data_IF_007642826698
#
_entry.id   IF_007642826698
#
_cell.length_a   1.000
_cell.length_b   1.000
_cell.length_c   1.000
_cell.angle_alpha   90.00
_cell.angle_beta   90.00
_cell.angle_gamma   90.00
#
_symmetry.space_group_name_H-M   'P 1'
#
loop_
_entity.id
_entity.type
_entity.pdbx_description
1 polymer ?
#
# COMPACT_ATOMS: atom_id res chain seq x y z
N UNK A 1 4.77 48.30 9.55
CA UNK A 1 4.63 47.20 10.41
C UNK A 1 4.39 46.18 9.83
N UNK A 2 2.79 46.59 9.43
CA UNK A 2 1.76 45.56 9.05
C UNK A 2 2.13 44.28 8.13
N UNK A 3 2.92 44.53 6.99
CA UNK A 3 3.52 44.06 5.87
C UNK A 3 4.57 42.75 6.39
N UNK A 4 5.10 42.82 7.64
CA UNK A 4 5.97 41.95 7.87
C UNK A 4 5.30 40.71 8.60
N UNK A 5 4.21 40.92 9.58
CA UNK A 5 3.38 39.90 10.18
C UNK A 5 2.86 39.36 9.10
N UNK A 6 2.34 39.84 8.05
CA UNK A 6 1.39 38.83 6.32
C UNK A 6 2.45 37.92 6.00
N UNK A 7 3.71 38.58 5.86
CA UNK A 7 4.57 37.49 5.66
C UNK A 7 5.13 36.36 6.75
N UNK A 8 5.16 36.97 7.74
CA UNK A 8 5.96 35.30 8.54
C UNK A 8 4.40 34.44 8.66
N UNK A 9 3.07 35.00 8.43
CA UNK A 9 2.33 33.94 8.67
C UNK A 9 2.02 33.25 7.38
N UNK A 10 2.42 34.30 6.72
CA UNK A 10 2.21 32.86 5.09
C UNK A 10 3.06 31.67 5.09
N UNK A 11 4.08 32.45 5.15
CA UNK A 11 5.36 31.06 5.35
C UNK A 11 4.71 29.85 6.67
N UNK A 12 4.62 30.39 7.63
CA UNK A 12 4.18 29.24 8.75
C UNK A 12 2.90 28.66 8.34
N UNK A 13 1.75 28.99 7.84
CA UNK A 13 0.90 28.07 6.70
C UNK A 13 1.33 27.29 5.90
N UNK A 14 2.28 27.94 4.95
CA UNK A 14 2.90 26.76 3.54
C UNK A 14 3.75 25.75 4.31
N UNK A 15 4.60 26.03 5.46
CA UNK A 15 5.68 24.82 5.65
C UNK A 15 4.22 23.79 6.43
N UNK A 16 3.66 24.27 7.53
CA UNK A 16 2.38 23.19 8.25
C UNK A 16 1.66 22.80 6.97
N UNK A 17 1.42 23.31 5.95
CA UNK A 17 0.75 22.29 4.83
C UNK A 17 1.77 21.54 4.20
N UNK A 18 2.96 22.05 3.77
CA UNK A 18 3.96 21.15 3.21
C UNK A 18 4.29 19.98 4.24
N UNK A 19 4.28 19.98 5.40
CA UNK A 19 4.86 19.33 6.38
C UNK A 19 3.57 17.70 6.55
N UNK A 20 2.23 18.69 5.87
CA UNK A 20 0.96 17.89 6.45
C UNK A 20 1.26 16.62 5.37
N UNK A 21 1.13 17.06 3.46
CA UNK A 21 1.51 16.56 2.44
C UNK A 21 2.42 15.24 2.64
N UNK A 22 3.82 15.23 3.42
CA UNK A 22 4.57 14.50 3.37
C UNK A 22 4.77 13.86 4.52
N UNK A 23 3.72 14.23 5.79
CA UNK A 23 3.16 13.17 6.18
C UNK A 23 2.36 11.71 5.91
N UNK A 24 1.52 12.29 4.92
CA UNK A 24 -0.20 11.70 4.63
C UNK A 24 0.67 10.48 3.34
N UNK A 25 1.71 10.97 2.79
CA UNK A 25 2.37 10.31 1.84
C UNK A 25 3.26 9.02 2.48
N UNK A 26 3.65 9.14 3.46
CA UNK A 26 4.76 8.13 4.39
C UNK A 26 3.73 7.31 5.24
N UNK A 27 2.42 7.98 5.83
CA UNK A 27 1.13 7.25 5.72
C UNK A 27 0.85 5.91 4.86
N UNK A 28 0.74 6.60 3.67
CA UNK A 28 0.10 6.13 2.65
C UNK A 28 0.74 4.34 2.44
N UNK A 29 2.39 4.82 2.50
CA UNK A 29 3.24 3.40 1.95
C UNK A 29 3.14 2.54 2.75
N UNK A 30 3.57 2.98 4.47
CA UNK A 30 3.06 2.43 5.78
C UNK A 30 1.99 0.99 5.82
N UNK A 31 0.47 2.03 5.24
CA UNK A 31 -0.51 1.24 4.75
C UNK A 31 -0.87 0.43 3.65
N UNK A 32 0.24 0.82 2.78
CA UNK A 32 0.31 -0.43 1.85
C UNK A 32 1.09 -1.42 1.97
N UNK A 33 2.25 -1.47 2.78
CA UNK A 33 3.01 -2.50 3.14
C UNK A 33 1.97 -3.33 4.58
N UNK A 34 1.34 -2.55 5.36
CA UNK A 34 0.32 -3.88 6.08
C UNK A 34 -0.60 -4.82 5.12
N UNK A 35 -1.05 -3.88 4.32
CA UNK A 35 -2.33 -4.44 3.11
C UNK A 35 -1.92 -5.37 2.83
N UNK A 36 -0.40 -5.83 2.41
CA UNK A 36 0.27 -6.83 1.87
C UNK A 36 0.20 -7.67 2.84
N UNK A 37 0.77 -7.59 4.37
CA UNK A 37 1.01 -8.45 5.50
C UNK A 37 -0.63 -9.32 5.07
N UNK A 38 -1.53 -8.40 5.62
CA UNK A 38 -2.66 -9.28 6.00
C UNK A 38 -3.32 -9.90 4.69
N UNK A 39 -3.08 -9.63 3.37
CA UNK A 39 -3.32 -10.39 2.30
C UNK A 39 -2.62 -12.06 2.72
N UNK A 40 -1.27 -11.81 2.71
CA UNK A 40 -1.01 -12.71 2.91
C UNK A 40 -0.86 -13.76 4.39
N UNK A 41 -1.33 -13.43 5.20
CA UNK A 41 -2.05 -13.67 6.23
C UNK A 41 -3.50 -14.48 6.11
N UNK A 42 -4.17 -13.83 5.65
CA UNK A 42 -5.70 -14.16 5.33
C UNK A 42 -5.76 -15.07 3.82
N UNK A 43 -4.23 -15.12 3.23
CA UNK A 43 -4.47 -16.40 1.92
C UNK A 43 -3.94 -17.68 2.77
N UNK A 44 -2.77 -17.70 3.66
CA UNK A 44 -2.46 -18.50 4.23
C UNK A 44 -3.60 -19.25 5.39
N UNK A 45 -4.04 -18.35 5.85
CA UNK A 45 -5.18 -18.72 6.94
C UNK A 45 -6.52 -19.69 5.95
N UNK A 46 -6.75 -19.18 4.86
CA UNK A 46 -7.82 -19.94 3.69
C UNK A 46 -7.00 -20.98 3.31
N UNK A 47 -6.03 -21.51 3.55
CA UNK A 47 -5.43 -22.81 2.55
C UNK A 47 -5.11 -23.20 4.14
N UNK A 48 -5.17 -22.88 5.07
CA UNK A 48 -5.01 -23.70 6.52
C UNK A 48 -6.12 -24.79 6.64
N UNK A 49 -7.61 -23.62 6.65
CA UNK A 49 -8.63 -24.10 6.42
C UNK A 49 -9.64 -25.03 5.45
N UNK A 50 -8.56 -25.44 4.53
CA UNK A 50 -8.96 -25.91 3.31
C UNK A 50 -10.64 -25.14 1.84
N UNK A 51 -9.97 -24.02 2.53
CA UNK A 51 -10.50 -22.79 1.41
C UNK A 51 -10.09 -22.58 0.51
N UNK A 52 -10.83 -22.52 -0.85
CA UNK A 52 -10.50 -22.52 -2.16
C UNK A 52 -10.03 -20.76 -2.33
N UNK A 53 -10.67 -19.70 -1.63
CA UNK A 53 -10.09 -18.23 -1.53
C UNK A 53 -10.27 -17.45 -0.16
N UNK A 54 -9.60 -16.39 0.01
CA UNK A 54 -9.61 -15.42 0.94
C UNK A 54 -10.85 -14.84 0.85
N UNK A 55 -12.17 -14.77 1.64
CA UNK A 55 -13.20 -13.85 1.74
C UNK A 55 -12.87 -13.00 2.62
N UNK A 56 -13.96 -11.83 2.95
CA UNK A 56 -13.50 -10.94 3.36
C UNK A 56 -13.49 -11.40 5.03
N UNK A 57 -14.08 -12.54 5.78
CA UNK A 57 -13.88 -12.83 6.78
C UNK A 57 -12.50 -13.21 6.83
N UNK A 58 -11.81 -13.83 5.86
CA UNK A 58 -10.20 -14.17 6.35
C UNK A 58 -9.56 -12.99 6.20
N UNK A 59 -9.71 -12.26 5.61
CA UNK A 59 -9.03 -10.70 5.57
C UNK A 59 -9.39 -10.32 7.07
N UNK A 60 -10.73 -9.90 7.51
CA UNK A 60 -10.25 -9.46 8.71
C UNK A 60 -10.23 -9.96 9.74
N UNK A 61 -10.24 -11.58 9.79
CA UNK A 61 -9.48 -12.30 10.85
C UNK A 61 -7.73 -11.68 10.49
N UNK A 62 -7.64 -12.19 9.51
CA UNK A 62 -5.81 -11.41 9.56
C UNK A 62 -5.50 -9.73 9.74
N UNK A 63 -6.72 -9.07 10.09
CA UNK A 63 -6.56 -7.63 10.64
C UNK A 63 -6.50 -7.88 12.13
N UNK A 64 -7.08 -8.76 12.87
CA UNK A 64 -7.47 -8.94 14.14
C UNK A 64 -5.99 -10.12 14.98
N UNK A 65 -5.17 -11.01 13.77
CA UNK A 65 -4.16 -11.14 14.20
C UNK A 65 -2.71 -10.25 14.15
N UNK A 66 -3.12 -9.28 13.10
CA UNK A 66 -1.65 -8.32 12.74
C UNK A 66 -1.47 -7.37 14.53
N UNK A 67 -0.50 -7.44 14.88
CA UNK A 67 -0.48 -6.04 15.71
C UNK A 67 -1.00 -5.03 15.66
N UNK A 68 -0.58 -4.61 14.51
CA UNK A 68 -0.83 -3.11 13.86
C UNK A 68 -2.22 -2.74 13.64
N UNK A 69 -3.10 -4.05 12.98
CA UNK A 69 -4.62 -3.90 12.98
C UNK A 69 -5.06 -4.23 14.00
N UNK A 70 -5.05 -5.07 15.12
CA UNK A 70 -5.31 -4.84 16.39
C UNK A 70 -5.50 -3.51 17.32
N UNK A 71 -3.82 -2.94 17.46
CA UNK A 71 -4.03 -1.13 18.05
C UNK A 71 -4.84 -0.71 16.98
N UNK A 72 -5.17 -0.14 15.65
CA UNK A 72 -5.95 0.15 14.81
C UNK A 72 -7.86 0.09 15.38
N UNK A 73 -7.96 -1.15 15.74
CA UNK A 73 -9.25 -1.79 16.24
C UNK A 73 -9.73 -0.98 17.53
N UNK A 74 -8.46 -1.04 18.18
CA UNK A 74 -8.98 -0.50 19.69
C UNK A 74 -8.73 1.30 19.76
N UNK A 75 -8.30 1.70 18.54
CA UNK A 75 -8.81 2.92 18.51
C UNK A 75 -9.57 3.09 17.75
N UNK A 76 -10.19 2.87 17.07
CA UNK A 76 -11.49 2.75 16.83
C UNK A 76 -12.55 2.29 17.93
N UNK A 77 -12.46 1.97 18.45
CA UNK A 77 -12.94 0.94 19.94
C UNK A 77 -14.01 0.14 19.53
N UNK A 78 -13.16 -0.94 18.59
CA UNK A 78 -13.37 -1.71 18.66
C UNK A 78 -12.76 -3.36 19.33
N UNK A 79 -13.87 -4.14 20.42
CA UNK A 79 -13.00 -4.88 21.12
C UNK A 79 -11.82 -6.34 19.51
N UNK A 80 -11.11 -6.49 19.35
CA UNK A 80 -10.35 -7.06 18.64
C UNK A 80 -10.34 -8.48 18.75
N UNK A 81 -10.45 -9.05 20.22
CA UNK A 81 -10.86 -10.40 20.59
C UNK A 81 -12.03 -10.81 19.87
N UNK A 82 -13.10 -9.74 20.88
CA UNK A 82 -14.59 -10.17 19.84
C UNK A 82 -14.63 -10.36 18.42
N UNK A 83 -14.17 -9.11 17.91
CA UNK A 83 -14.31 -9.45 16.46
C UNK A 83 -13.75 -10.58 15.89
N UNK A 84 -12.29 -10.98 16.78
CA UNK A 84 -11.78 -12.33 15.98
C UNK A 84 -12.67 -13.47 16.33
N UNK A 85 -13.09 -13.97 17.56
CA UNK A 85 -13.74 -14.53 17.82
C UNK A 85 -15.19 -14.75 16.65
N UNK A 86 -16.05 -13.54 16.17
CA UNK A 86 -17.18 -13.71 15.12
C UNK A 86 -16.27 -14.11 13.76
N UNK A 87 -15.29 -13.43 13.37
CA UNK A 87 -14.26 -14.05 12.04
C UNK A 87 -14.53 -14.93 12.03
N UNK A 88 -13.51 -15.86 13.47
CA UNK A 88 -13.22 -17.26 13.24
C UNK A 88 -14.63 -18.66 13.38
N UNK A 89 -15.69 -17.83 14.05
CA UNK A 89 -16.97 -18.29 13.57
C UNK A 89 -17.44 -18.34 12.40
N UNK A 90 -17.24 -17.41 11.12
CA UNK A 90 -17.85 -17.29 10.20
C UNK A 90 -17.04 -18.17 9.43
N UNK A 91 -15.66 -18.00 9.44
CA UNK A 91 -14.64 -18.48 8.72
C UNK A 91 -14.92 -20.06 9.19
N UNK A 92 -15.17 -20.99 10.67
CA UNK A 92 -15.68 -21.99 10.48
C UNK A 92 -16.75 -22.54 9.34
N UNK A 93 -17.77 -21.93 9.70
CA UNK A 93 -19.24 -21.44 8.92
C UNK A 93 -18.71 -22.24 7.34
N UNK A 94 -17.98 -21.69 6.90
CA UNK A 94 -18.12 -21.07 5.31
C UNK A 94 -17.45 -22.62 4.74
N UNK A 95 -18.14 -23.37 3.72
CA UNK A 95 -18.10 -25.07 3.03
C UNK A 95 -16.81 -25.30 2.60
N UNK A 96 -16.08 -25.91 3.56
CA UNK A 96 -14.88 -26.55 2.89
C UNK A 96 -15.16 -26.94 1.93
N UNK A 97 -14.28 -26.70 0.49
CA UNK A 97 -13.66 -27.65 -0.24
C UNK A 97 -12.64 -28.43 -0.69
N UNK A 98 -13.24 -29.39 -0.75
CA UNK A 98 -11.97 -30.38 -1.08
C UNK A 98 -11.16 -29.85 -2.65
N UNK A 99 -10.03 -30.96 -2.21
CA UNK A 99 -8.50 -30.06 -2.96
C UNK A 99 -9.37 -30.61 -4.26
N UNK A 100 -8.86 -29.58 -5.26
CA UNK A 100 -9.41 -30.08 -6.54
C UNK A 100 -8.55 -31.12 -7.47
N UNK A 101 -8.90 -32.68 -6.89
CA UNK A 101 -8.14 -33.47 -7.87
C UNK A 101 -8.90 -34.17 -9.13
N UNK A 102 -9.90 -33.37 -9.47
CA UNK A 102 -11.37 -33.67 -10.10
C UNK A 102 -11.77 -33.30 -11.78
N UNK A 103 -11.15 -31.54 -11.56
CA UNK A 103 -11.22 -30.54 -13.06
C UNK A 103 -10.17 -30.64 -13.82
N UNK A 104 -10.55 -31.27 -14.94
CA UNK A 104 -9.95 -31.35 -16.31
C UNK A 104 -9.97 -29.49 -16.57
N UNK A 105 -8.80 -29.40 -17.30
CA UNK A 105 -8.97 -27.64 -17.73
C UNK A 105 -10.30 -27.39 -18.86
N UNK A 106 -11.13 -26.75 -17.84
CA UNK A 106 -11.77 -25.42 -18.03
C UNK A 106 -10.74 -24.58 -18.01
N UNK A 107 -10.72 -23.34 -19.18
CA UNK A 107 -10.25 -22.11 -18.79
C UNK A 107 -10.22 -21.33 -17.74
N UNK A 108 -9.18 -21.62 -17.10
CA UNK A 108 -9.23 -20.55 -15.64
C UNK A 108 -9.97 -19.38 -15.63
N UNK A 109 -11.01 -20.05 -14.24
CA UNK A 109 -11.72 -18.82 -13.75
C UNK A 109 -10.16 -18.23 -12.63
N UNK A 110 -9.83 -17.05 -12.87
CA UNK A 110 -8.86 -16.27 -12.38
C UNK A 110 -10.01 -16.46 -11.03
N UNK A 111 -9.97 -16.11 -9.58
CA UNK A 111 -10.76 -15.57 -8.63
C UNK A 111 -11.29 -14.14 -9.23
N UNK A 112 -12.70 -13.32 -9.50
CA UNK A 112 -12.96 -12.83 -10.16
C UNK A 112 -12.22 -10.77 -9.64
N UNK A 113 -11.02 -11.11 -9.37
CA UNK A 113 -10.58 -9.67 -8.93
C UNK A 113 -11.02 -8.57 -9.07
N UNK A 114 -11.63 -8.65 -10.33
CA UNK A 114 -12.63 -7.11 -11.01
C UNK A 114 -13.02 -7.21 -9.78
N UNK A 115 -13.89 -7.98 -8.88
CA UNK A 115 -14.77 -7.26 -7.91
C UNK A 115 -14.02 -6.31 -6.85
N UNK A 116 -12.77 -6.87 -5.97
CA UNK A 116 -11.87 -6.73 -5.52
C UNK A 116 -10.91 -5.43 -5.79
N UNK A 117 -10.89 -5.63 -6.76
CA UNK A 117 -10.22 -4.81 -7.53
C UNK A 117 -11.02 -3.17 -8.11
N UNK A 118 -12.83 -3.24 -8.25
CA UNK A 118 -13.19 -2.26 -8.56
C UNK A 118 -13.29 -1.94 -7.15
N UNK A 119 -13.86 -2.89 -6.07
CA UNK A 119 -14.13 -2.12 -4.47
C UNK A 119 -12.69 -1.43 -4.02
N UNK A 120 -11.26 -1.93 -4.57
CA UNK A 120 -10.15 -0.87 -4.12
C UNK A 120 -10.07 0.53 -5.65
N UNK A 121 -10.13 0.16 -6.59
CA UNK A 121 -10.52 0.88 -7.34
C UNK A 121 -11.33 2.23 -7.24
N UNK A 122 -12.60 1.57 -6.76
CA UNK A 122 -13.76 2.55 -6.45
C UNK A 122 -13.52 3.70 -4.73
N UNK A 123 -12.79 2.79 -4.22
CA UNK A 123 -12.02 3.29 -2.56
C UNK A 123 -10.95 4.18 -2.77
N UNK A 124 -10.37 3.69 -3.54
CA UNK A 124 -9.17 4.80 -4.28
C UNK A 124 -9.80 6.01 -5.05
N UNK A 125 -10.66 6.03 -6.33
CA UNK A 125 -11.13 6.82 -6.78
C UNK A 125 -11.76 7.99 -6.25
N UNK A 126 -12.59 7.55 -5.08
CA UNK A 126 -13.10 8.03 -4.05
C UNK A 126 -12.23 9.27 -3.17
N UNK A 127 -10.80 9.22 -3.19
CA UNK A 127 -10.23 9.37 -2.12
C UNK A 127 -9.73 9.71 -0.58
N UNK A 128 -10.58 8.36 -0.16
CA UNK A 128 -10.91 8.02 0.82
C UNK A 128 -10.42 6.26 1.46
N UNK A 129 -9.27 6.72 2.19
CA UNK A 129 -8.40 5.88 2.74
C UNK A 129 -7.90 5.52 3.96
N UNK A 130 -8.81 5.66 5.19
CA UNK A 130 -8.46 4.77 6.68
C UNK A 130 -8.86 3.74 6.35
N UNK A 131 -8.12 2.69 7.23
CA UNK A 131 -8.79 1.44 6.99
C UNK A 131 -10.15 1.22 6.95
N UNK A 132 -10.84 1.93 7.61
CA UNK A 132 -12.32 1.86 7.68
C UNK A 132 -13.26 2.15 6.59
N UNK A 133 -12.51 3.15 5.49
CA UNK A 133 -13.13 3.67 4.64
C UNK A 133 -13.09 1.77 3.16
N UNK A 134 -11.94 0.97 3.55
CA UNK A 134 -11.93 0.07 2.77
C UNK A 134 -12.45 -0.74 3.25
N UNK A 135 -12.69 -1.04 4.64
CA UNK A 135 -13.63 -1.97 5.39
C UNK A 135 -15.20 -1.69 5.09
N UNK A 136 -15.65 -0.42 5.02
CA UNK A 136 -16.71 -0.14 4.43
C UNK A 136 -17.46 -0.91 3.47
N UNK A 137 -16.51 -0.73 2.63
CA UNK A 137 -17.17 -1.16 0.96
C UNK A 137 -16.63 -2.71 0.85
N UNK A 138 -16.06 -3.51 2.22
CA UNK A 138 -16.04 -4.61 1.67
C UNK A 138 -17.32 -5.23 2.85
N UNK A 139 -17.77 -4.48 3.84
CA UNK A 139 -19.00 -4.60 4.79
C UNK A 139 -20.28 -4.34 4.50
N UNK A 140 -19.92 -3.89 2.74
CA UNK A 140 -21.89 -3.96 2.41
C UNK A 140 -22.14 -4.81 1.28
N UNK A 141 -20.88 -5.76 0.95
CA UNK A 141 -21.15 -6.86 0.53
C UNK A 141 -21.71 -7.99 1.82
N UNK A 142 -22.60 -8.74 1.79
CA UNK A 142 -24.05 -9.22 2.07
C UNK A 142 -23.76 -9.93 3.50
N UNK A 143 -22.77 -10.20 4.32
CA UNK A 143 -22.25 -11.02 5.13
C UNK A 143 -21.62 -10.59 6.57
N UNK A 144 -21.48 -9.46 6.45
CA UNK A 144 -20.16 -8.90 7.82
C UNK A 144 -21.21 -7.64 8.56
N UNK A 145 -21.84 -7.64 8.04
CA UNK A 145 -22.33 -6.14 8.32
C UNK A 145 -23.30 -6.32 9.41
N UNK A 146 -24.05 -7.72 10.36
CA UNK A 146 -24.64 -7.63 11.53
C UNK A 146 -23.45 -7.28 12.40
N UNK A 147 -22.03 -8.63 12.66
CA UNK A 147 -21.27 -8.49 13.36
C UNK A 147 -20.68 -6.86 13.85
N UNK A 148 -20.36 -6.02 12.62
CA UNK A 148 -20.11 -4.48 13.06
C UNK A 148 -21.42 -3.64 13.85
N UNK A 149 -22.57 -3.73 13.16
CA UNK A 149 -23.25 -2.82 13.84
C UNK A 149 -23.59 -2.96 15.68
N UNK A 150 -23.00 -4.51 16.16
CA UNK A 150 -22.91 -4.49 17.43
C UNK A 150 -21.83 -3.98 18.18
N UNK A 151 -20.67 -3.46 17.25
CA UNK A 151 -19.79 -2.36 17.27
C UNK A 151 -19.77 -0.84 17.22
N UNK A 152 -20.86 -0.29 17.20
CA UNK A 152 -21.09 1.44 17.20
C UNK A 152 -20.76 1.67 15.93
N UNK A 153 -21.11 1.11 14.32
CA UNK A 153 -21.53 1.71 13.58
C UNK A 153 -20.45 2.56 12.37
N UNK A 154 -20.31 2.30 10.85
CA UNK A 154 -19.38 2.70 10.17
C UNK A 154 -19.73 4.44 10.08
N UNK A 155 -21.18 4.66 10.39
CA UNK A 155 -21.43 5.74 9.29
C UNK A 155 -21.00 7.34 10.11
N UNK A 156 -20.59 6.84 11.42
CA UNK A 156 -20.26 8.14 12.28
C UNK A 156 -18.73 8.56 12.30
N UNK A 157 -17.48 8.01 11.58
CA UNK A 157 -16.53 8.10 11.64
C UNK A 157 -16.41 8.93 10.59
N UNK A 158 -16.97 8.82 9.29
CA UNK A 158 -16.54 9.44 7.89
C UNK A 158 -16.40 10.38 7.60
N UNK A 159 -16.95 11.31 8.22
CA UNK A 159 -17.64 12.99 8.21
C UNK A 159 -16.57 13.83 8.02
N UNK A 160 -14.89 13.32 8.16
CA UNK A 160 -13.54 14.34 8.52
C UNK A 160 -12.86 14.17 7.76
N UNK A 161 -12.65 12.89 6.50
CA UNK A 161 -10.67 13.00 5.47
C UNK A 161 -11.18 12.55 4.53
N UNK A 162 -11.23 13.86 3.64
CA UNK A 162 -10.25 13.82 2.21
C UNK A 162 -8.97 13.74 1.76
N UNK A 163 -8.29 12.83 0.82
CA UNK A 163 -7.18 12.81 0.54
C UNK A 163 -7.18 12.66 -1.06
N UNK A 164 -6.47 13.43 -2.06
CA UNK A 164 -6.74 12.95 -3.28
C UNK A 164 -6.26 11.58 -4.35
N UNK A 165 -6.59 11.25 -5.39
CA UNK A 165 -6.21 9.74 -6.23
C UNK A 165 -4.78 9.87 -6.32
N UNK A 166 -4.28 8.96 -6.45
CA UNK A 166 -2.77 8.23 -6.72
C UNK A 166 -2.16 9.02 -7.68
N UNK A 167 -1.55 10.35 -7.40
CA UNK A 167 -0.83 10.77 -8.72
C UNK A 167 0.07 9.98 -9.43
N UNK A 168 -0.06 10.26 -10.66
CA UNK A 168 1.48 9.80 -11.80
C UNK A 168 2.25 9.88 -11.45
N UNK A 169 2.96 9.83 -10.60
CA UNK A 169 4.25 10.88 -10.46
C UNK A 169 5.65 10.01 -11.13
N UNK A 170 6.47 11.02 -11.68
CA UNK A 170 7.48 10.27 -12.42
C UNK A 170 8.85 9.64 -11.07
N UNK A 171 9.34 8.61 -11.86
CA UNK A 171 9.89 7.39 -10.66
C UNK A 171 11.49 6.81 -11.54
N UNK A 172 12.56 6.78 -10.74
CA UNK A 172 13.83 6.08 -10.92
C UNK A 172 13.33 4.74 -10.86
N UNK A 173 13.22 4.05 -11.61
CA UNK A 173 13.49 2.36 -11.83
C UNK A 173 14.97 1.88 -11.59
N UNK A 174 15.11 1.07 -10.60
CA UNK A 174 16.37 0.04 -10.55
C UNK A 174 16.13 -1.42 -10.58
N UNK A 175 17.10 -1.92 -11.40
CA UNK A 175 16.50 -3.40 -12.27
C UNK A 175 17.65 -3.98 -11.02
N UNK A 176 17.63 -5.11 -10.81
CA UNK A 176 18.22 -6.55 -9.94
C UNK A 176 19.16 -6.76 -11.37
N UNK A 177 20.43 -7.12 -10.65
CA UNK A 177 21.63 -7.66 -11.02
C UNK A 177 22.43 -9.12 -10.47
N UNK A 178 23.45 -9.30 -10.33
CA UNK A 178 24.12 -10.57 -10.18
C UNK A 178 25.35 -10.44 -9.28
N UNK A 179 25.61 -9.40 -9.70
CA UNK A 179 26.87 -8.68 -9.20
C UNK A 179 27.05 -7.43 -8.27
N UNK A 180 26.05 -6.82 -8.28
CA UNK A 180 26.01 -5.25 -7.34
C UNK A 180 26.05 -5.65 -5.81
N UNK A 181 26.59 -5.35 -5.05
CA UNK A 181 26.40 -5.44 -3.40
C UNK A 181 25.11 -4.96 -3.49
N UNK A 182 25.20 -5.60 -2.49
CA UNK A 182 23.47 -5.06 -1.01
C UNK A 182 24.16 -3.74 -0.73
N UNK A 183 25.11 -3.31 -0.33
CA UNK A 183 25.69 -2.40 0.32
C UNK A 183 25.95 -1.68 -0.17
N UNK A 184 26.38 -1.41 -1.73
CA UNK A 184 26.56 -0.39 -2.78
C UNK A 184 25.41 0.11 -3.02
N UNK A 185 24.22 -0.65 -3.27
CA UNK A 185 22.47 -0.68 -4.07
C UNK A 185 22.39 0.86 -2.18
N UNK A 186 22.29 0.40 -1.23
CA UNK A 186 21.91 1.22 -0.16
C UNK A 186 22.31 2.58 0.08
N UNK A 187 23.91 2.31 0.07
CA UNK A 187 24.74 3.53 -0.18
C UNK A 187 24.52 4.55 -1.00
N UNK A 188 24.81 4.15 -2.45
CA UNK A 188 23.99 4.93 -3.34
C UNK A 188 23.00 5.48 -3.78
N UNK A 189 22.39 4.53 -3.05
CA UNK A 189 20.42 5.05 -2.66
C UNK A 189 20.38 6.51 -1.48
N UNK A 190 21.24 6.26 -0.71
CA UNK A 190 21.15 6.70 0.19
C UNK A 190 21.87 8.34 0.10
N UNK A 191 23.08 8.48 -0.86
CA UNK A 191 23.67 8.94 -1.64
C UNK A 191 23.09 10.14 -2.90
N UNK A 192 22.32 9.16 -3.77
CA UNK A 192 21.65 10.16 -4.57
C UNK A 192 20.17 10.05 -4.80
N UNK A 193 19.15 9.25 -3.87
CA UNK A 193 18.31 9.43 -3.77
C UNK A 193 17.70 9.83 -2.84
N UNK A 194 18.70 10.65 -2.05
CA UNK A 194 17.95 10.90 -0.03
C UNK A 194 17.40 10.26 0.20
N UNK A 195 17.09 9.03 0.53
CA UNK A 195 16.51 7.90 0.90
C UNK A 195 17.47 7.73 2.20
N UNK A 196 16.38 7.77 3.34
CA UNK A 196 17.27 7.23 4.56
C UNK A 196 17.59 5.84 4.66
N UNK A 197 18.60 5.31 5.53
CA UNK A 197 19.38 3.96 5.47
C UNK A 197 18.48 2.98 5.85
N UNK A 198 16.86 3.60 6.41
CA UNK A 198 15.86 2.19 6.43
C UNK A 198 15.51 1.72 5.09
N UNK A 199 14.98 3.22 4.95
CA UNK A 199 13.78 3.21 3.33
C UNK A 199 14.86 2.56 2.07
N UNK A 200 16.21 3.14 1.99
CA UNK A 200 17.42 2.61 1.19
C UNK A 200 17.34 0.71 1.20
N UNK A 201 17.59 -0.03 2.45
CA UNK A 201 18.03 -1.07 2.97
C UNK A 201 16.42 -1.75 2.06
N UNK A 202 15.15 -1.73 2.63
CA UNK A 202 13.96 -1.99 2.35
C UNK A 202 14.23 -2.31 1.07
N UNK A 203 14.52 -0.91 0.53
CA UNK A 203 13.91 -0.62 -1.22
C UNK A 203 15.11 -1.76 -2.04
N UNK A 204 16.12 -1.65 -1.59
CA UNK A 204 17.11 -2.89 -1.99
C UNK A 204 16.93 -4.35 -2.41
N UNK A 205 16.27 -4.59 -0.74
CA UNK A 205 15.85 -6.44 -0.77
C UNK A 205 14.35 -6.29 -1.53
N UNK A 206 14.07 -4.61 -1.49
CA UNK A 206 12.35 -5.25 -3.07
C UNK A 206 13.24 -5.20 -4.31
N UNK A 207 14.38 -4.68 -4.57
CA UNK A 207 14.57 -4.89 -6.18
C UNK A 207 15.49 -6.42 -6.00
N UNK A 208 15.94 -6.58 -5.19
CA UNK A 208 16.47 -8.41 -5.02
C UNK A 208 15.53 -9.12 -5.22
N UNK A 209 14.56 -8.94 -4.75
CA UNK A 209 13.01 -10.01 -4.48
C UNK A 209 12.05 -9.91 -5.89
N UNK A 210 12.41 -8.81 -6.21
CA UNK A 210 11.50 -8.89 -7.34
C UNK A 210 11.68 -8.31 -8.61
N UNK A 211 12.88 -8.55 -9.32
CA UNK A 211 13.56 -8.39 -10.01
C UNK A 211 14.12 -6.74 -10.53
N UNK A 212 13.04 -5.43 -10.23
CA UNK A 212 13.14 -4.08 -10.16
C UNK A 212 11.84 -3.57 -9.07
N UNK A 213 12.61 -2.61 -9.09
CA UNK A 213 11.49 -1.58 -7.81
C UNK A 213 11.33 0.00 -8.21
N UNK A 214 10.72 0.62 -7.32
CA UNK A 214 10.19 2.24 -8.40
C UNK A 214 10.39 3.28 -6.71
N UNK A 215 11.33 4.27 -6.95
CA UNK A 215 10.98 5.02 -6.45
C UNK A 215 10.66 6.43 -6.99
N UNK A 216 9.53 6.70 -5.95
CA UNK A 216 8.67 8.21 -6.54
C UNK A 216 9.54 9.24 -6.63
N UNK A 217 9.78 9.89 -7.04
CA UNK A 217 10.20 11.37 -7.41
C UNK A 217 9.49 12.57 -7.99
N UNK A 218 9.94 14.31 -8.03
CA UNK A 218 9.18 15.38 -7.89
C UNK A 218 9.25 15.42 -9.27
N UNK A 219 9.62 15.18 -10.40
CA UNK A 219 9.68 15.39 -11.30
C UNK A 219 10.77 14.58 -12.52
N UNK A 220 10.41 14.38 -13.29
CA UNK A 220 11.19 13.43 -14.38
C UNK A 220 12.62 14.03 -15.06
N UNK A 221 12.99 15.25 -14.90
CA UNK A 221 14.35 15.69 -14.87
C UNK A 221 15.07 15.34 -13.63
N UNK A 222 14.49 15.07 -12.12
CA UNK A 222 15.06 14.64 -11.09
C UNK A 222 15.28 13.08 -10.98
N UNK A 223 14.28 12.62 -11.64
CA UNK A 223 14.32 11.34 -11.96
C UNK A 223 16.19 10.79 -12.75
N UNK A 224 16.12 11.37 -14.04
CA UNK A 224 16.84 11.51 -14.96
C UNK A 224 18.45 11.69 -13.82
N UNK A 225 18.11 13.06 -13.38
CA UNK A 225 19.57 12.86 -12.59
C UNK A 225 20.13 12.01 -11.93
N UNK A 226 18.97 11.52 -11.02
CA UNK A 226 18.84 10.25 -9.33
C UNK A 226 19.31 8.98 -10.84
N UNK A 227 18.47 9.04 -11.55
CA UNK A 227 18.94 7.67 -12.31
C UNK A 227 20.52 7.42 -12.77
N UNK A 228 20.91 8.56 -13.46
CA UNK A 228 22.16 9.04 -14.36
C UNK A 228 23.00 8.59 -13.56
N UNK A 229 23.39 8.95 -11.68
CA UNK A 229 23.86 9.20 -11.18
C UNK A 229 24.36 7.71 -10.18
N UNK A 230 23.18 7.07 -10.24
CA UNK A 230 23.40 5.69 -9.69
C UNK A 230 24.09 4.62 -10.48
N UNK A 231 23.93 4.73 -11.95
CA UNK A 231 24.98 4.08 -12.88
C UNK A 231 25.91 4.85 -13.07
N UNK A 232 26.24 6.11 -13.09
CA UNK A 232 27.43 6.71 -12.36
C UNK A 232 28.67 5.86 -11.78
N UNK A 233 27.58 6.25 -10.79
CA UNK A 233 28.28 5.79 -9.51
C UNK A 233 28.68 4.59 -9.10
N UNK A 234 27.83 3.07 -9.98
CA UNK A 234 27.86 1.86 -10.38
C UNK A 234 29.29 1.43 -11.37
N UNK A 235 29.39 2.19 -12.40
CA UNK A 235 30.27 1.91 -13.46
C UNK A 235 31.71 2.43 -12.59
N UNK A 236 31.72 3.61 -12.24
CA UNK A 236 32.78 3.90 -11.62
C UNK A 236 33.60 2.93 -10.53
N UNK A 237 32.55 2.40 -9.60
CA UNK A 237 32.55 1.19 -8.78
C UNK A 237 33.06 -0.43 -9.13
N UNK A 238 32.56 -0.38 -10.76
CA UNK A 238 33.33 -2.08 -11.71
C UNK A 238 31.87 -2.87 -11.73
N UNK A 239 30.20 -1.77 -10.88
CA UNK A 239 29.73 -3.30 -10.85
C UNK A 239 28.66 -2.53 -12.61
N UNK A 240 27.57 -3.99 -12.63
CA UNK A 240 26.83 -3.48 -13.76
C UNK A 240 25.43 -3.27 -13.87
N UNK A 241 25.09 -2.46 -12.52
CA UNK A 241 24.09 -1.75 -12.24
C UNK A 241 23.19 -0.92 -13.05
N UNK A 242 21.86 -1.11 -12.88
CA UNK A 242 21.08 -0.25 -14.42
C UNK A 242 19.92 0.40 -13.57
N UNK A 243 19.96 1.79 -13.61
CA UNK A 243 18.72 2.08 -13.50
C UNK A 243 18.05 3.36 -14.41
N UNK A 244 16.73 3.49 -14.57
CA UNK A 244 16.68 4.65 -15.38
C UNK A 244 15.05 5.29 -15.24
N UNK A 245 15.17 6.36 -15.54
CA UNK A 245 13.77 7.37 -15.49
C UNK A 245 12.51 6.52 -16.20
N UNK A 246 11.15 6.71 -15.21
CA UNK A 246 10.24 6.27 -16.10
C UNK A 246 9.19 7.82 -15.88
N UNK A 247 8.58 7.99 -16.89
CA UNK A 247 7.88 9.00 -17.00
C UNK A 247 6.06 8.79 -15.94
N UNK A 248 5.60 10.14 -15.69
CA UNK A 248 4.38 9.68 -15.14
C UNK A 248 3.74 9.18 -16.38
N UNK A 249 3.09 7.79 -16.30
CA UNK A 249 2.26 6.98 -17.05
C UNK A 249 0.47 7.64 -17.06
N UNK A 250 0.49 8.90 -16.56
CA UNK A 250 -0.79 9.60 -16.64
C UNK A 250 -1.09 9.86 -17.91
N UNK A 251 -2.58 10.10 -18.68
CA UNK A 251 -2.93 10.72 -19.87
C UNK A 251 -2.45 11.72 -19.66
N UNK A 252 -1.66 11.93 -20.86
CA UNK A 252 -0.85 13.72 -21.23
C UNK A 252 -1.85 14.35 -21.03
N UNK A 253 -1.93 15.48 -19.97
CA UNK A 253 -2.91 16.27 -20.24
C UNK A 253 -3.28 17.29 -21.47
N UNK A 254 -3.14 16.66 -22.06
CA UNK A 254 -2.95 17.51 -23.70
C UNK A 254 -5.07 17.78 -24.15
N UNK A 255 -4.65 18.72 -23.92
CA UNK A 255 -6.42 19.43 -24.62
C UNK A 255 -7.78 19.68 -24.07
N UNK A 256 -7.99 20.12 -22.85
CA UNK A 256 -8.76 20.45 -22.61
C UNK A 256 -9.09 22.24 -22.54
#
# INVERSE_FOLDING_TARGET
MLGTFFLITAVVAGVVSWMGLRHSEALAWERAADMRVALGVASREAARRAHRTAGSAHLLLAVTLDPHGRRTLVAAGIDPDALRADCEELVEATPKQPPADSYRTSSRSVPDYSVVTSIVRRALRLGRTSVAGLLTHLLYDHDVGPALKRHGGASEVFSRVAVPPESVVPAVELMNDQVTTFEFVRDALCEHAALDVSAAAAFAVAVHERGRERIPVGSLAEAERVAGALVEGARAAGYPLQARAIPSTGPAADDV
#
